data_IF_002712402064
#
_entry.id   IF_002712402064
#
_cell.length_a   1.000
_cell.length_b   1.000
_cell.length_c   1.000
_cell.angle_alpha   90.00
_cell.angle_beta   90.00
_cell.angle_gamma   90.00
#
_symmetry.space_group_name_H-M   'P 1'
#
loop_
_entity.id
_entity.type
_entity.pdbx_description
1 polymer ?
#
# COMPACT_ATOMS: atom_id res chain seq x y z
N UNK A 1 -5.66 4.40 7.55
CA UNK A 1 -3.93 4.31 7.51
C UNK A 1 -4.70 4.99 6.00
N UNK A 2 -3.29 5.59 5.91
CA UNK A 2 -3.19 6.40 4.64
C UNK A 2 -2.68 5.76 3.43
N UNK A 3 -3.33 5.08 2.51
CA UNK A 3 -2.88 3.80 1.34
C UNK A 3 -3.47 2.92 1.74
N UNK A 4 -4.13 2.76 2.45
CA UNK A 4 -5.73 1.75 2.72
C UNK A 4 -6.81 1.66 2.82
N UNK A 5 -7.30 1.30 1.83
CA UNK A 5 -8.72 1.54 1.64
C UNK A 5 -9.46 0.40 1.78
N UNK A 6 -11.19 0.33 2.13
CA UNK A 6 -11.97 -0.56 1.97
C UNK A 6 -11.40 -2.13 1.47
N UNK A 7 -11.64 -1.91 0.40
CA UNK A 7 -10.88 -2.99 -0.76
C UNK A 7 -9.69 -4.02 -0.15
N UNK A 8 -8.90 -3.23 -0.05
CA UNK A 8 -7.70 -3.01 0.36
C UNK A 8 -7.71 -4.31 1.33
N UNK A 9 -8.10 -3.61 3.01
CA UNK A 9 -7.80 -3.75 3.74
C UNK A 9 -8.91 -5.86 3.72
N UNK A 10 -9.83 -5.51 3.53
CA UNK A 10 -11.02 -6.92 3.19
C UNK A 10 -9.82 -8.10 1.79
N UNK A 11 -9.01 -7.56 1.13
CA UNK A 11 -8.25 -8.73 0.74
C UNK A 11 -7.17 -9.37 1.55
N UNK A 12 -6.77 -7.93 2.01
CA UNK A 12 -5.80 -8.42 2.85
C UNK A 12 -6.05 -9.31 4.55
N UNK A 13 -7.40 -9.42 4.50
CA UNK A 13 -7.77 -10.36 5.53
C UNK A 13 -8.21 -11.39 5.74
N UNK A 14 -8.56 -11.52 3.71
CA UNK A 14 -8.83 -12.67 3.40
C UNK A 14 -7.77 -13.48 2.99
N UNK A 15 -6.46 -13.14 3.02
CA UNK A 15 -5.12 -13.04 2.60
C UNK A 15 -4.46 -13.56 4.07
N UNK A 16 -4.92 -13.42 5.03
CA UNK A 16 -4.71 -13.33 6.50
C UNK A 16 -5.26 -14.30 7.11
N UNK A 17 -6.41 -14.90 6.49
CA UNK A 17 -7.36 -15.85 6.82
C UNK A 17 -7.81 -15.44 8.11
N UNK A 18 -8.35 -14.27 8.06
CA UNK A 18 -9.04 -13.45 9.54
C UNK A 18 -10.14 -13.42 8.53
N UNK A 19 -11.19 -13.85 9.96
CA UNK A 19 -12.97 -13.20 9.40
C UNK A 19 -13.15 -11.74 9.78
N UNK A 20 -13.66 -11.52 8.60
CA UNK A 20 -13.77 -10.23 8.31
C UNK A 20 -15.59 -9.26 9.24
N UNK A 21 -15.79 -9.99 9.43
CA UNK A 21 -16.72 -10.07 10.96
C UNK A 21 -16.25 -9.48 12.57
N UNK A 22 -15.50 -10.50 12.54
CA UNK A 22 -14.26 -9.76 13.79
C UNK A 22 -14.28 -9.04 14.03
N UNK A 23 -14.53 -8.19 14.91
CA UNK A 23 -14.67 -6.91 16.03
C UNK A 23 -12.55 -6.96 15.89
N UNK A 24 -12.35 -5.86 16.04
CA UNK A 24 -10.60 -5.29 15.75
C UNK A 24 -10.19 -5.74 17.07
N UNK A 25 -10.73 -5.56 17.93
CA UNK A 25 -10.19 -5.78 19.60
C UNK A 25 -10.07 -7.18 20.24
N UNK A 26 -10.94 -7.97 19.02
CA UNK A 26 -10.74 -9.23 19.50
C UNK A 26 -9.51 -9.98 18.85
N UNK A 27 -9.07 -9.48 18.13
CA UNK A 27 -7.80 -9.88 17.66
C UNK A 27 -6.61 -10.08 17.96
N UNK A 28 -5.99 -11.16 18.10
CA UNK A 28 -4.86 -11.62 18.53
C UNK A 28 -3.09 -10.58 18.30
N UNK A 29 -2.54 -10.68 19.15
CA UNK A 29 -1.26 -9.67 18.18
C UNK A 29 -0.72 -10.65 17.40
N UNK A 30 -0.52 -12.13 17.40
CA UNK A 30 -0.33 -12.54 16.20
C UNK A 30 -0.86 -12.59 14.78
N UNK A 31 -2.59 -12.53 15.21
CA UNK A 31 -3.21 -12.14 13.73
C UNK A 31 -2.98 -10.41 13.61
N UNK A 32 -2.44 -9.25 14.33
CA UNK A 32 -2.10 -8.16 13.99
C UNK A 32 -0.63 -8.10 13.27
N UNK A 33 0.22 -8.70 13.19
CA UNK A 33 1.48 -8.73 13.20
C UNK A 33 1.27 -9.63 11.46
N UNK A 34 0.85 -10.68 10.66
CA UNK A 34 0.25 -11.56 9.93
C UNK A 34 -0.81 -10.00 8.99
N UNK A 35 -1.17 -9.52 9.59
CA UNK A 35 -2.01 -8.41 8.79
C UNK A 35 -1.02 -7.26 8.13
N UNK A 36 0.01 -7.23 9.17
CA UNK A 36 1.32 -5.89 9.41
C UNK A 36 2.27 -6.50 7.83
N UNK A 37 2.31 -7.74 8.02
CA UNK A 37 3.43 -8.26 7.26
C UNK A 37 3.09 -8.18 5.57
N UNK A 38 1.37 -8.92 5.73
CA UNK A 38 0.67 -8.71 4.24
C UNK A 38 0.49 -7.65 3.40
N UNK A 39 0.42 -6.29 4.84
CA UNK A 39 0.12 -5.31 4.05
C UNK A 39 1.67 -5.14 3.44
N UNK A 40 2.91 -4.93 4.36
CA UNK A 40 3.97 -4.51 4.12
C UNK A 40 4.60 -5.11 2.12
N UNK A 41 4.01 -6.44 2.34
CA UNK A 41 4.68 -7.60 1.02
C UNK A 41 3.49 -8.18 0.14
N UNK A 42 2.92 -7.18 -0.18
CA UNK A 42 1.52 -8.02 -1.19
C UNK A 42 1.81 -8.65 -1.92
N UNK A 43 2.71 -8.57 -2.77
CA UNK A 43 3.16 -9.34 -3.91
C UNK A 43 3.94 -11.19 -3.44
N UNK A 44 4.18 -11.37 -1.88
CA UNK A 44 5.05 -12.46 -1.40
C UNK A 44 3.41 -13.07 -1.69
N UNK A 45 2.10 -12.63 -1.07
CA UNK A 45 0.32 -13.26 -1.00
C UNK A 45 -0.12 -13.52 -1.73
N UNK A 46 0.26 -12.83 -2.93
CA UNK A 46 0.12 -13.18 -4.46
C UNK A 46 -1.19 -12.26 -4.65
N UNK A 47 -1.36 -10.99 -4.75
CA UNK A 47 -1.98 -10.17 -4.42
C UNK A 47 -1.79 -9.36 -6.09
N UNK A 48 -2.26 -9.49 -6.80
CA UNK A 48 -1.89 -8.86 -8.37
C UNK A 48 -1.51 -7.24 -8.55
N UNK A 49 -0.62 -7.41 -9.40
CA UNK A 49 -0.08 -6.14 -9.20
C UNK A 49 -0.64 -4.79 -10.02
N UNK A 50 -1.46 -5.43 -10.81
CA UNK A 50 -2.76 -4.30 -10.70
C UNK A 50 -3.42 -3.56 -9.76
N UNK A 51 -3.47 -3.63 -8.59
CA UNK A 51 -4.25 -3.48 -7.15
C UNK A 51 -3.26 -2.70 -6.67
N UNK A 52 -1.91 -2.87 -6.72
CA UNK A 52 -1.00 -1.84 -5.77
C UNK A 52 -0.92 -0.26 -6.49
N UNK A 53 -1.41 0.16 -4.85
CA UNK A 53 -1.18 2.00 -5.77
C UNK A 53 -0.08 2.39 -5.85
N UNK A 54 1.05 1.94 -6.23
CA UNK A 54 2.26 2.33 -7.12
C UNK A 54 2.65 1.32 -8.29
N UNK A 55 2.47 1.43 -9.04
CA UNK A 55 2.36 0.66 -10.08
C UNK A 55 3.75 0.79 -11.00
N UNK A 56 5.02 0.58 -11.52
CA UNK A 56 6.04 0.24 -12.16
C UNK A 56 6.71 1.86 -11.77
N UNK A 57 6.84 2.27 -10.56
CA UNK A 57 7.72 3.30 -10.47
C UNK A 57 8.69 3.73 -10.92
N UNK A 58 9.21 5.00 -11.16
CA UNK A 58 10.35 5.46 -12.16
C UNK A 58 11.50 5.19 -12.40
N UNK A 59 11.82 5.16 -10.76
CA UNK A 59 13.33 5.38 -10.18
C UNK A 59 13.40 3.56 -10.16
N UNK A 60 12.50 2.59 -9.58
CA UNK A 60 13.29 1.33 -9.19
C UNK A 60 12.75 0.32 -10.42
N UNK A 61 11.54 1.05 -10.96
CA UNK A 61 10.68 0.16 -11.63
C UNK A 61 9.82 -0.98 -10.77
N UNK A 62 9.91 -1.03 -9.90
CA UNK A 62 9.24 -2.09 -8.78
C UNK A 62 7.39 -1.80 -8.68
N UNK A 63 6.96 -2.83 -8.21
CA UNK A 63 5.37 -2.62 -7.90
C UNK A 63 5.38 -2.50 -6.43
N UNK A 64 4.53 -1.31 -5.49
CA UNK A 64 4.66 -1.81 -4.50
C UNK A 64 3.00 -0.99 -3.57
N UNK A 65 3.26 -1.64 -2.51
CA UNK A 65 1.83 -0.84 -1.57
C UNK A 65 2.68 0.02 -0.93
N UNK A 66 2.10 1.62 -1.08
CA UNK A 66 2.78 2.29 -0.09
C UNK A 66 2.09 2.53 0.81
N UNK A 67 2.25 3.03 2.26
CA UNK A 67 1.63 3.67 3.32
C UNK A 67 2.05 4.73 4.27
N UNK A 68 1.09 5.38 4.90
CA UNK A 68 1.45 6.75 5.61
C UNK A 68 2.18 7.58 4.78
N UNK A 69 3.31 7.46 5.77
CA UNK A 69 4.64 8.35 5.69
C UNK A 69 4.80 7.80 4.18
N UNK A 70 5.26 7.13 3.83
CA UNK A 70 5.86 7.12 2.46
C UNK A 70 4.83 7.19 1.30
N UNK A 71 4.09 6.81 1.31
CA UNK A 71 2.72 7.26 0.28
C UNK A 71 3.21 9.06 0.30
N UNK A 72 3.34 9.71 1.48
CA UNK A 72 3.21 11.31 0.97
C UNK A 72 4.48 11.70 0.67
N UNK A 73 5.78 11.04 0.87
CA UNK A 73 7.16 11.32 0.77
C UNK A 73 7.33 10.78 -0.89
N UNK A 74 6.75 10.07 -1.22
CA UNK A 74 6.78 9.65 -2.52
C UNK A 74 5.94 10.52 -3.67
N UNK A 75 4.83 10.74 -3.06
CA UNK A 75 3.92 11.85 -3.60
C UNK A 75 4.70 13.44 -3.94
N UNK A 76 5.93 13.40 -3.04
CA UNK A 76 6.63 15.21 -3.03
C UNK A 76 7.47 14.24 -3.93
N UNK A 77 8.15 13.60 -3.96
CA UNK A 77 9.36 13.03 -4.82
C UNK A 77 8.75 13.28 -6.17
N UNK A 78 7.63 13.18 -6.45
CA UNK A 78 7.14 12.94 -7.58
C UNK A 78 6.88 14.30 -8.38
N UNK A 79 6.54 15.63 -7.60
CA UNK A 79 5.73 16.99 -7.71
C UNK A 79 7.53 17.63 -7.68
N UNK A 80 8.36 17.28 -7.14
CA UNK A 80 9.64 17.91 -7.24
C UNK A 80 9.94 17.55 -8.64
N UNK A 81 10.03 16.75 -8.73
CA UNK A 81 10.69 15.65 -10.37
C UNK A 81 10.04 16.86 -11.45
N UNK A 82 8.70 16.72 -11.36
CA UNK A 82 7.71 17.74 -12.57
C UNK A 82 8.23 18.99 -12.27
N UNK A 83 8.41 19.55 -11.42
CA UNK A 83 8.93 21.48 -10.95
C UNK A 83 10.21 21.33 -11.71
N UNK A 84 11.12 20.22 -11.63
CA UNK A 84 12.64 19.95 -12.39
C UNK A 84 12.56 20.12 -14.32
N UNK A 85 11.47 19.25 -14.54
CA UNK A 85 11.34 19.31 -15.62
C UNK A 85 10.43 20.30 -16.54
N UNK A 86 9.69 21.26 -15.75
CA UNK A 86 9.06 21.99 -15.88
C UNK A 86 7.85 22.15 -16.43
N UNK A 87 7.23 21.04 -16.45
CA UNK A 87 5.76 20.22 -16.41
C UNK A 87 4.99 21.08 -16.60
N UNK A 88 3.64 21.26 -17.21
CA UNK A 88 2.30 22.05 -17.05
C UNK A 88 1.83 21.51 -15.99
N UNK A 89 1.86 20.14 -15.12
CA UNK A 89 1.59 19.53 -14.14
C UNK A 89 2.33 19.84 -13.03
N UNK A 90 2.89 20.55 -12.95
CA UNK A 90 4.17 20.83 -12.05
C UNK A 90 4.18 22.07 -11.85
N UNK A 91 3.81 22.83 -12.32
CA UNK A 91 3.97 24.57 -12.38
C UNK A 91 3.13 24.44 -11.59
#
# INVERSE_FOLDING_TARGET
>A
IKGVGRRYANIVLKKADIDLDKRAGECSEEEVEKIVTIMANPRQYKIPDWFLNRQKDIVDGKYSQLTSSNLDSKLREDLERMKKIRAHRGL
#
